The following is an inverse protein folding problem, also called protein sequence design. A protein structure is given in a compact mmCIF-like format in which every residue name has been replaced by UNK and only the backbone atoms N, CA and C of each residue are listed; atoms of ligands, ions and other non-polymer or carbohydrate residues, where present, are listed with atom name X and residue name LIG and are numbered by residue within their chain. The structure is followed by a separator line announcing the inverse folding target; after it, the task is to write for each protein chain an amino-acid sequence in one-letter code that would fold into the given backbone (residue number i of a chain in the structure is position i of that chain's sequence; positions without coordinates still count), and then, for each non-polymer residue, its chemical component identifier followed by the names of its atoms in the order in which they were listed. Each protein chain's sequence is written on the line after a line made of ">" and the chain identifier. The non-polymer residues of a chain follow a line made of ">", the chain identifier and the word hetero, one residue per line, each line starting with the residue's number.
data_IF_244374053889
#
_entry.id   IF_244374053889
#
_cell.length_a   1.000
_cell.length_b   1.000
_cell.length_c   1.000
_cell.angle_alpha   90.00
_cell.angle_beta   90.00
_cell.angle_gamma   90.00
#
_symmetry.space_group_name_H-M   'P 1'
#
loop_
_entity.id
_entity.type
_entity.pdbx_description
1 polymer ?
#
# COMPACT_ATOMS: atom_id res chain seq x y z
N UNK A 1 -32.33 -29.22 20.31
CA UNK A 1 -31.58 -27.82 20.25
C UNK A 1 -30.41 -27.75 20.65
N UNK A 2 -29.38 -28.51 20.51
CA UNK A 2 -28.12 -28.65 20.97
C UNK A 2 -26.88 -28.23 20.09
N UNK A 3 -27.39 -27.04 18.39
CA UNK A 3 -26.17 -26.31 17.88
C UNK A 3 -26.12 -25.14 18.48
N UNK A 4 -26.86 -24.57 19.34
CA UNK A 4 -26.51 -23.32 19.17
C UNK A 4 -25.23 -22.89 20.26
N UNK A 5 -24.68 -23.50 21.48
CA UNK A 5 -23.63 -23.29 22.19
C UNK A 5 -22.63 -23.25 21.73
N UNK A 6 -21.91 -24.86 20.72
CA UNK A 6 -20.95 -24.65 19.96
C UNK A 6 -20.49 -24.05 18.75
N UNK A 7 -21.56 -23.37 18.32
CA UNK A 7 -21.12 -22.14 17.20
C UNK A 7 -20.97 -20.87 17.93
N UNK A 8 -21.94 -20.29 18.84
CA UNK A 8 -21.16 -19.63 20.28
C UNK A 8 -19.73 -19.42 20.53
N UNK A 9 -19.27 -20.55 21.16
CA UNK A 9 -18.15 -20.45 21.01
C UNK A 9 -17.39 -20.39 19.84
N UNK A 10 -17.57 -21.08 19.30
CA UNK A 10 -16.74 -20.98 17.55
C UNK A 10 -16.85 -19.20 17.37
N UNK A 11 -17.75 -18.54 17.21
CA UNK A 11 -17.74 -17.47 17.00
C UNK A 11 -17.20 -16.18 18.08
N UNK A 12 -17.42 -16.52 19.60
CA UNK A 12 -16.32 -16.02 20.17
C UNK A 12 -14.69 -16.29 19.94
N UNK A 13 -14.31 -17.14 19.94
CA UNK A 13 -12.97 -17.83 19.67
C UNK A 13 -12.72 -17.18 18.30
N UNK A 14 -13.20 -16.81 17.58
CA UNK A 14 -12.57 -16.52 15.59
C UNK A 14 -12.60 -15.19 16.35
N UNK A 15 -13.47 -14.42 17.24
CA UNK A 15 -13.73 -12.84 17.26
C UNK A 15 -12.39 -12.55 18.53
N UNK A 16 -11.89 -13.45 18.86
CA UNK A 16 -10.89 -13.18 20.14
C UNK A 16 -9.21 -13.13 18.77
N UNK A 17 -9.68 -14.47 17.92
CA UNK A 17 -8.26 -14.51 17.27
C UNK A 17 -8.34 -13.14 16.50
N UNK A 18 -8.83 -12.43 15.40
CA UNK A 18 -9.43 -11.58 14.89
C UNK A 18 -8.94 -10.28 15.71
N UNK A 19 -9.18 -10.04 16.55
CA UNK A 19 -8.79 -9.07 17.87
C UNK A 19 -7.41 -8.91 18.23
N UNK A 20 -6.95 -9.75 18.70
CA UNK A 20 -5.46 -10.25 18.71
C UNK A 20 -4.60 -10.33 17.77
N UNK A 21 -5.06 -10.54 16.31
CA UNK A 21 -4.49 -10.33 15.05
C UNK A 21 -4.32 -9.06 14.44
N UNK A 22 -5.35 -8.10 14.91
CA UNK A 22 -5.31 -6.74 14.30
C UNK A 22 -4.45 -6.05 15.47
N UNK A 23 -4.49 -6.34 17.37
CA UNK A 23 -3.56 -5.52 17.63
C UNK A 23 -2.41 -5.79 17.28
N UNK A 24 -1.83 -7.05 17.41
CA UNK A 24 -0.11 -7.31 16.73
C UNK A 24 -0.43 -6.54 15.08
N UNK A 25 -0.92 -6.59 14.45
CA UNK A 25 -0.57 -5.86 13.12
C UNK A 25 -0.34 -4.61 13.61
N UNK A 26 -1.18 -3.72 13.95
CA UNK A 26 -0.96 -1.90 14.66
C UNK A 26 0.29 -1.92 15.40
N UNK A 27 0.87 -2.88 16.33
CA UNK A 27 2.04 -2.89 17.13
C UNK A 27 3.32 -2.92 16.19
N UNK A 28 2.84 -3.97 14.88
CA UNK A 28 4.06 -4.29 14.00
C UNK A 28 4.36 -3.15 13.27
N UNK A 29 2.80 -2.29 12.98
CA UNK A 29 2.81 -1.84 11.79
C UNK A 29 3.62 -0.10 11.97
N UNK A 30 3.24 0.05 13.55
CA UNK A 30 3.90 1.00 14.45
C UNK A 30 5.29 0.81 14.34
N UNK A 31 5.78 -0.14 14.53
CA UNK A 31 7.59 -0.83 14.48
C UNK A 31 8.15 -0.42 13.35
N UNK A 32 7.37 -0.55 12.30
CA UNK A 32 7.57 -0.25 10.72
C UNK A 32 7.71 1.00 10.28
N UNK A 33 6.74 1.72 10.74
CA UNK A 33 6.90 3.01 11.02
C UNK A 33 8.42 3.88 11.37
N UNK A 34 8.40 3.42 12.63
CA UNK A 34 9.62 3.86 12.99
C UNK A 34 11.06 3.37 12.12
N UNK A 35 11.33 2.21 12.20
CA UNK A 35 11.99 1.79 11.09
C UNK A 35 12.07 2.21 9.93
N UNK A 36 11.44 2.44 9.19
CA UNK A 36 10.87 3.32 7.89
C UNK A 36 11.80 5.08 8.50
N UNK A 37 10.73 5.24 8.87
CA UNK A 37 11.59 6.86 9.76
C UNK A 37 13.55 6.79 9.91
N UNK A 38 13.83 5.84 10.18
CA UNK A 38 15.16 5.39 10.33
C UNK A 38 15.92 4.99 8.67
N UNK A 39 15.44 4.08 8.15
CA UNK A 39 15.53 3.92 7.27
C UNK A 39 16.05 4.78 5.85
N UNK A 40 15.21 5.42 5.92
CA UNK A 40 14.98 6.83 5.21
C UNK A 40 13.83 8.23 5.18
N UNK A 41 14.18 9.10 5.26
CA UNK A 41 13.26 9.96 6.23
C UNK A 41 12.05 9.98 5.56
N UNK A 42 10.83 9.64 5.96
CA UNK A 42 9.80 9.81 5.92
C UNK A 42 8.87 10.97 5.70
N UNK A 43 8.68 11.17 4.81
CA UNK A 43 8.36 13.33 5.06
C UNK A 43 6.46 12.94 5.59
N UNK A 44 6.63 13.48 6.75
CA UNK A 44 5.49 14.45 7.28
C UNK A 44 4.63 14.85 5.93
N UNK A 45 3.31 14.64 6.62
CA UNK A 45 2.59 15.50 5.38
C UNK A 45 2.54 17.24 5.84
N UNK A 46 3.32 17.83 4.94
CA UNK A 46 3.77 19.23 5.33
C UNK A 46 2.67 19.66 4.16
N UNK A 47 1.55 19.99 4.53
CA UNK A 47 0.78 20.79 2.95
C UNK A 47 0.44 20.43 1.69
N UNK A 48 -0.68 19.16 1.78
CA UNK A 48 -1.51 18.59 0.87
C UNK A 48 -0.58 18.36 -0.73
N UNK A 49 0.68 18.65 -0.83
CA UNK A 49 1.55 17.95 -2.20
C UNK A 49 1.72 16.82 -1.95
N UNK A 50 1.21 15.95 -2.55
CA UNK A 50 2.18 14.58 -2.57
C UNK A 50 3.61 14.49 -3.16
N UNK A 51 4.33 14.87 -2.77
CA UNK A 51 5.91 14.87 -3.29
C UNK A 51 6.69 14.46 -1.69
N UNK A 52 6.53 13.27 -1.67
CA UNK A 52 7.22 12.14 -0.91
C UNK A 52 8.46 12.07 -0.99
N UNK A 53 9.63 12.84 -0.97
CA UNK A 53 10.64 12.98 -1.02
C UNK A 53 11.75 12.37 -0.32
N UNK A 54 12.24 10.94 -0.43
CA UNK A 54 12.87 10.21 0.66
C UNK A 54 14.70 10.61 0.29
N UNK A 55 14.90 11.16 1.44
CA UNK A 55 16.55 11.06 1.57
C UNK A 55 16.94 10.41 2.63
N UNK A 56 17.37 8.90 1.83
CA UNK A 56 17.90 7.74 2.34
C UNK A 56 18.00 6.33 0.75
N UNK A 57 18.59 5.46 1.69
CA UNK A 57 18.39 4.21 0.91
C UNK A 57 17.27 3.57 0.81
N UNK A 58 16.44 3.37 -0.07
CA UNK A 58 15.32 3.81 -0.92
C UNK A 58 15.30 2.03 -1.01
N UNK A 59 16.12 1.56 -1.15
CA UNK A 59 15.82 0.24 -1.29
C UNK A 59 15.98 -0.93 0.11
N UNK A 60 16.59 -0.13 1.02
CA UNK A 60 15.87 -0.49 2.39
C UNK A 60 14.79 -0.55 2.75
N UNK A 61 14.58 1.14 2.75
CA UNK A 61 13.29 1.21 2.89
C UNK A 61 11.95 0.40 2.51
N UNK A 62 12.07 0.55 0.82
CA UNK A 62 11.33 -0.84 0.10
C UNK A 62 11.28 -2.16 1.15
N UNK A 63 12.33 -2.24 1.39
CA UNK A 63 12.50 -3.75 1.90
C UNK A 63 12.12 -3.70 3.42
N UNK A 64 11.80 -2.79 4.19
CA UNK A 64 10.87 -3.16 5.50
C UNK A 64 9.50 -2.38 5.78
N UNK A 65 9.35 -1.59 4.21
CA UNK A 65 7.29 -1.72 3.87
C UNK A 65 7.32 -3.02 2.98
N UNK A 66 8.38 -4.29 2.71
CA UNK A 66 7.56 -5.39 2.17
C UNK A 66 8.15 -6.90 3.38
N UNK A 67 8.38 -6.47 4.37
CA UNK A 67 8.56 -7.22 5.41
C UNK A 67 7.43 -7.39 6.03
N UNK A 68 6.36 -8.44 6.45
CA UNK A 68 5.25 -8.78 6.95
C UNK A 68 3.97 -7.64 6.79
N UNK A 69 3.69 -7.57 5.36
CA UNK A 69 2.54 -6.56 5.21
C UNK A 69 1.27 -6.33 5.82
N UNK A 70 0.33 -5.76 5.85
CA UNK A 70 -0.90 -5.88 6.86
C UNK A 70 -2.05 -6.92 5.80
N UNK A 71 -1.68 -7.99 5.16
CA UNK A 71 -2.25 -8.48 4.64
C UNK A 71 -3.81 -9.19 5.00
N UNK A 72 -4.08 -9.61 6.55
CA UNK A 72 -4.46 -10.48 7.18
C UNK A 72 -5.50 -9.57 8.00
N UNK A 73 -4.89 -8.45 8.36
CA UNK A 73 -5.85 -7.34 8.84
C UNK A 73 -7.12 -6.63 8.02
N UNK A 74 -7.92 -6.30 9.06
CA UNK A 74 -9.44 -5.75 8.55
C UNK A 74 -9.12 -4.31 8.77
N UNK A 75 -8.53 -3.76 9.24
CA UNK A 75 -8.19 -2.36 9.11
C UNK A 75 -7.43 -1.88 7.51
N UNK A 76 -7.97 -0.94 6.32
CA UNK A 76 -8.41 -0.72 5.50
C UNK A 76 -7.11 0.54 5.36
N UNK A 77 -7.32 1.22 6.51
CA UNK A 77 -6.03 2.52 6.20
C UNK A 77 -4.92 1.86 5.93
N UNK A 78 -4.27 1.03 7.34
CA UNK A 78 -3.26 0.41 6.85
C UNK A 78 -2.75 -0.29 6.08
N UNK A 79 -3.47 -0.96 5.38
CA UNK A 79 -3.39 -1.17 3.83
C UNK A 79 -3.40 -0.40 3.01
N UNK A 80 -3.83 0.93 3.02
CA UNK A 80 -3.49 1.50 2.26
C UNK A 80 -2.48 2.49 1.81
N UNK A 81 -2.22 2.73 3.78
CA UNK A 81 -0.99 3.48 3.57
C UNK A 81 0.11 2.66 3.50
N UNK A 82 0.31 1.47 3.59
CA UNK A 82 1.46 0.26 3.27
C UNK A 82 1.68 0.67 1.39
N UNK A 83 0.36 0.46 0.82
CA UNK A 83 0.24 0.13 0.08
C UNK A 83 0.72 1.54 -0.99
N UNK A 84 0.60 2.88 -0.50
CA UNK A 84 1.04 4.08 -1.15
C UNK A 84 2.56 4.37 -0.78
N UNK A 85 3.12 3.63 0.65
CA UNK A 85 4.58 3.99 0.78
C UNK A 85 5.01 2.84 0.01
N UNK A 86 4.91 2.03 -0.64
CA UNK A 86 5.55 0.94 -1.39
C UNK A 86 5.65 1.23 -2.93
N UNK A 87 4.42 2.23 -3.41
CA UNK A 87 4.48 2.34 -4.85
C UNK A 87 5.26 3.83 -4.71
N UNK A 88 5.15 4.67 -3.75
CA UNK A 88 6.00 5.97 -3.72
C UNK A 88 7.53 5.56 -3.65
N UNK A 89 8.26 4.76 -3.22
CA UNK A 89 9.42 4.43 -3.24
C UNK A 89 9.56 3.62 -4.54
N UNK A 90 8.99 2.71 -5.02
CA UNK A 90 9.09 2.12 -6.68
C UNK A 90 8.84 3.71 -7.31
N UNK A 91 8.57 4.96 -7.47
CA UNK A 91 7.90 5.99 -8.16
C UNK A 91 9.64 6.96 -8.28
N UNK A 92 10.45 6.53 -7.21
CA UNK A 92 11.72 6.80 -7.06
C UNK A 92 12.77 6.54 -7.35
N UNK A 93 12.78 5.02 -7.38
CA UNK A 93 13.88 4.25 -7.44
C UNK A 93 14.57 4.54 -8.93
N UNK A 94 15.97 4.79 -9.15
CA UNK A 94 16.61 4.93 -10.36
C UNK A 94 16.78 3.44 -11.01
N UNK A 95 17.26 3.36 -12.37
CA UNK A 95 16.86 2.50 -13.17
C UNK A 95 18.53 1.48 -12.46
N UNK A 96 19.22 2.41 -11.85
CA UNK A 96 20.55 0.60 -11.34
C UNK A 96 19.76 0.03 -10.19
N UNK A 97 18.74 0.80 -9.28
CA UNK A 97 18.27 -0.08 -7.87
C UNK A 97 17.07 -0.84 -8.87
N UNK A 98 16.49 -0.61 -9.55
CA UNK A 98 15.39 -1.63 -10.94
C UNK A 98 15.75 -2.52 -11.07
N UNK A 99 17.42 -2.77 -11.71
CA UNK A 99 18.66 -3.48 -12.15
C UNK A 99 18.44 -4.40 -11.15
N UNK A 100 19.35 -3.94 -9.82
CA UNK A 100 19.17 -4.85 -8.32
C UNK A 100 17.81 -5.41 -7.97
N UNK A 101 16.70 -4.85 -8.52
CA UNK A 101 15.57 -5.87 -7.28
C UNK A 101 15.24 -7.40 -8.76
N UNK A 102 15.64 -6.65 -10.01
CA UNK A 102 15.21 -7.83 -11.08
C UNK A 102 16.67 -8.99 -10.55
N UNK A 103 17.86 -8.74 -10.56
CA UNK A 103 19.15 -9.69 -10.78
C UNK A 103 19.49 -10.29 -9.56
N UNK A 104 18.28 -10.42 -8.68
CA UNK A 104 19.16 -11.26 -7.24
C UNK A 104 20.56 -11.28 -6.91
N UNK A 105 20.86 -10.22 -6.94
CA UNK A 105 22.25 -9.85 -6.09
C UNK A 105 22.16 -9.92 -5.04
N UNK A 106 22.95 -10.14 -4.07
CA UNK A 106 22.88 -10.15 -2.29
C UNK A 106 22.74 -8.83 -1.66
N UNK A 107 22.22 -7.83 -1.93
CA UNK A 107 22.06 -6.35 -1.97
C UNK A 107 20.57 -6.23 -2.53
N UNK A 108 19.62 -6.85 -2.69
CA UNK A 108 18.64 -6.66 -3.38
C UNK A 108 17.70 -7.46 -2.56
N UNK A 109 16.20 -7.41 -2.81
CA UNK A 109 15.09 -7.95 -1.76
C UNK A 109 15.08 -9.34 -2.22
N UNK A 110 14.97 -9.91 -0.84
CA UNK A 110 14.67 -11.37 -0.99
C UNK A 110 13.64 -12.30 -1.51
N UNK A 111 13.73 -13.62 -1.72
CA UNK A 111 12.14 -13.86 -2.76
C UNK A 111 10.97 -13.63 -2.20
N UNK A 112 10.62 -13.71 -0.59
CA UNK A 112 9.37 -12.98 -0.09
C UNK A 112 9.45 -11.81 -0.55
N UNK A 113 10.26 -10.75 -0.31
CA UNK A 113 10.33 -9.74 -0.52
C UNK A 113 9.89 -9.24 -1.51
N UNK A 114 10.13 -9.73 -2.80
CA UNK A 114 10.15 -9.59 -4.60
C UNK A 114 8.07 -10.48 -4.30
N UNK A 115 7.98 -11.48 -3.90
CA UNK A 115 7.17 -11.99 -4.12
C UNK A 115 5.58 -11.04 -3.89
N UNK A 116 6.07 -10.35 -2.30
CA UNK A 116 5.25 -9.23 -1.85
C UNK A 116 5.32 -8.07 -2.56
N UNK A 117 6.10 -7.68 -3.42
CA UNK A 117 6.24 -6.43 -4.35
C UNK A 117 5.24 -6.60 -5.55
N UNK A 118 5.73 -7.93 -5.97
CA UNK A 118 4.98 -8.43 -7.14
C UNK A 118 2.79 -8.29 -6.93
N UNK A 119 2.54 -8.67 -5.78
CA UNK A 119 1.43 -8.56 -5.52
C UNK A 119 1.05 -7.14 -5.39
N UNK A 120 1.76 -6.34 -5.17
CA UNK A 120 1.20 -5.03 -4.68
C UNK A 120 1.23 -4.23 -6.68
N UNK A 121 2.48 -4.88 -7.03
CA UNK A 121 2.17 -3.95 -8.56
C UNK A 121 0.73 -4.47 -9.24
N UNK A 122 0.81 -5.64 -9.69
CA UNK A 122 -0.40 -6.38 -9.91
C UNK A 122 -1.58 -5.44 -9.17
N UNK A 123 -1.67 -5.44 -8.24
CA UNK A 123 -2.74 -4.34 -7.12
C UNK A 123 -2.71 -3.23 -8.12
N UNK A 124 -1.94 -2.52 -8.43
CA UNK A 124 -1.55 -0.84 -8.90
C UNK A 124 -1.92 -1.19 -10.45
N UNK A 125 -1.83 -2.15 -11.27
CA UNK A 125 -2.35 -2.41 -12.30
C UNK A 125 -3.78 -2.55 -12.63
N UNK A 126 -4.31 -3.05 -11.26
CA UNK A 126 -5.86 -3.28 -11.16
C UNK A 126 -6.59 -1.96 -11.32
N UNK A 127 -6.46 -1.06 -10.49
CA UNK A 127 -6.42 0.58 -9.97
C UNK A 127 -6.52 0.75 -11.19
N UNK A 128 -5.68 1.17 -11.75
CA UNK A 128 -5.38 1.49 -13.44
C UNK A 128 -6.30 1.05 -13.86
N UNK A 129 -6.59 -0.15 -14.28
CA UNK A 129 -7.22 -0.79 -15.62
C UNK A 129 -8.92 0.04 -14.77
N UNK A 130 -8.93 0.09 -13.34
CA UNK A 130 -10.85 0.69 -13.13
C UNK A 130 -10.53 2.09 -13.36
N UNK A 131 -9.81 3.08 -12.87
CA UNK A 131 -9.47 4.04 -13.40
C UNK A 131 -9.95 4.61 -14.08
N UNK A 132 -9.52 3.62 -16.11
CA UNK A 132 -9.91 3.69 -17.16
C UNK A 132 -11.09 3.00 -17.85
N UNK A 133 -11.99 2.05 -16.80
CA UNK A 133 -13.55 1.84 -16.69
C UNK A 133 -14.22 3.06 -15.99
N UNK A 134 -13.81 3.85 -15.07
CA UNK A 134 -14.71 4.65 -14.54
C UNK A 134 -14.31 6.08 -15.26
N UNK A 135 -13.37 6.31 -15.96
CA UNK A 135 -13.29 7.11 -17.31
C UNK A 135 -14.14 7.43 -18.19
N UNK A 136 -14.54 6.23 -18.79
CA UNK A 136 -14.87 5.54 -19.57
C UNK A 136 -16.65 5.52 -19.20
N UNK A 137 -16.70 5.36 -18.03
CA UNK A 137 -18.21 5.50 -17.31
C UNK A 137 -19.00 6.86 -17.52
N UNK A 138 -17.72 7.84 -17.15
CA UNK A 138 -18.17 9.49 -16.98
C UNK A 138 -18.07 9.85 -17.96
N UNK A 139 -17.36 9.42 -19.35
CA UNK A 139 -17.46 9.87 -20.59
C UNK A 139 -18.68 9.64 -21.53
N UNK A 140 -19.10 8.37 -21.00
CA UNK A 140 -20.56 7.98 -21.71
C UNK A 140 -21.99 8.73 -20.68
N UNK A 141 -21.95 9.04 -19.70
CA UNK A 141 -22.57 9.62 -18.99
C UNK A 141 -22.57 11.00 -18.52
N UNK A 142 -21.38 11.79 -18.76
CA UNK A 142 -21.40 13.57 -18.91
C UNK A 142 -20.97 14.17 -20.18
N UNK A 143 -20.55 13.00 -21.01
CA UNK A 143 -19.54 13.47 -22.23
C UNK A 143 -17.96 13.98 -21.94
N UNK A 144 -17.34 13.75 -23.04
CA UNK A 144 -15.97 13.97 -23.33
C UNK A 144 -15.44 15.56 -22.66
N UNK A 145 -16.37 16.64 -22.72
CA UNK A 145 -16.34 17.69 -21.92
C UNK A 145 -15.80 17.52 -20.78
N UNK A 146 -16.54 16.73 -20.27
CA UNK A 146 -16.49 16.77 -18.62
C UNK A 146 -15.25 16.40 -18.14
N UNK A 147 -14.18 15.53 -19.12
CA UNK A 147 -12.83 14.72 -19.07
C UNK A 147 -12.23 15.81 -19.31
N UNK A 148 -12.49 16.57 -20.28
CA UNK A 148 -11.84 17.86 -20.86
C UNK A 148 -11.58 18.82 -19.72
N UNK A 149 -12.79 19.61 -19.05
CA UNK A 149 -12.62 20.21 -18.20
C UNK A 149 -12.43 19.98 -17.22
N UNK A 150 -12.25 18.68 -16.38
CA UNK A 150 -11.66 19.00 -15.26
C UNK A 150 -9.40 18.39 -15.71
N UNK A 151 -9.40 18.51 -16.79
CA UNK A 151 -8.18 18.08 -16.75
C UNK A 151 -7.37 19.70 -17.63
N UNK A 152 -8.37 20.70 -18.13
CA UNK A 152 -7.70 22.23 -17.84
C UNK A 152 -7.96 23.10 -15.83
N UNK A 153 -8.94 22.34 -15.42
CA UNK A 153 -8.79 22.57 -14.07
C UNK A 153 -7.87 22.70 -13.46
N UNK A 154 -6.44 23.52 -13.33
CA UNK A 154 -5.46 23.23 -12.76
C UNK A 154 -5.49 23.39 -11.31
N UNK A 155 -6.52 22.54 -10.45
CA UNK A 155 -6.72 22.50 -8.83
C UNK A 155 -6.80 23.61 -7.80
N UNK A 156 -7.81 23.76 -6.69
CA UNK A 156 -7.54 22.59 -6.27
C UNK A 156 -9.44 22.35 -5.60
N UNK A 157 -9.53 20.89 -5.08
CA UNK A 157 -10.49 20.31 -4.78
C UNK A 157 -9.66 20.27 -2.94
N UNK A 158 -10.14 21.10 -1.98
CA UNK A 158 -9.62 21.74 -0.79
C UNK A 158 -10.09 20.00 0.03
#
# INVERSE_FOLDING_TARGET
>A
MEKSNKDQQKELKKKEKEEALEKQTNEEFTQKKQKAQSAGQYPFLLNQEYSIIYSGDLMKLLGVWLDNPPFKSSNTALKIETFFAIMSCLGQLKQDQIDKIANQTTTGLDTKQAITLTKYIFRAFELLDKKDQIQLKIQERYGQSSILKAGFERYPIC
#
